data_IF_891777651098
#
_entry.id   IF_891777651098
#
_cell.length_a   1.000
_cell.length_b   1.000
_cell.length_c   1.000
_cell.angle_alpha   90.00
_cell.angle_beta   90.00
_cell.angle_gamma   90.00
#
_symmetry.space_group_name_H-M   'P 1'
#
loop_
_entity.id
_entity.type
_entity.pdbx_description
1 polymer ?
#
# COMPACT_ATOMS: atom_id res chain seq x y z
N UNK A 1 -5.92 4.90 -17.02
CA UNK A 1 -4.51 5.26 -17.16
C UNK A 1 -4.80 6.63 -18.11
N UNK A 2 -4.34 7.66 -17.69
CA UNK A 2 -4.62 9.43 -18.06
C UNK A 2 -3.05 9.68 -18.73
N UNK A 3 -3.16 10.37 -20.10
CA UNK A 3 -1.87 10.94 -20.08
C UNK A 3 -1.42 12.28 -20.25
N UNK A 4 -0.93 12.55 -19.17
CA UNK A 4 -0.11 13.59 -19.08
C UNK A 4 0.37 14.60 -19.71
N UNK A 5 1.37 14.11 -20.30
CA UNK A 5 1.33 14.87 -21.56
C UNK A 5 0.35 15.55 -22.85
N UNK A 6 -0.35 14.65 -23.04
CA UNK A 6 -1.76 15.22 -23.82
C UNK A 6 -2.53 16.39 -22.91
N UNK A 7 -2.02 16.51 -21.21
CA UNK A 7 -3.04 16.93 -20.67
C UNK A 7 -4.63 16.41 -19.97
N UNK A 8 -4.78 15.26 -19.81
CA UNK A 8 -5.60 14.54 -19.75
C UNK A 8 -5.62 14.25 -17.76
N UNK A 9 -7.13 15.13 -17.24
CA UNK A 9 -7.41 14.88 -16.12
C UNK A 9 -8.44 13.58 -15.90
N UNK A 10 -8.46 13.46 -14.96
CA UNK A 10 -9.64 12.54 -14.14
C UNK A 10 -9.81 12.84 -12.63
N UNK A 11 -11.07 12.85 -12.32
CA UNK A 11 -11.60 13.22 -11.03
C UNK A 11 -12.66 12.26 -10.78
N UNK A 12 -12.22 11.48 -9.97
CA UNK A 12 -12.80 10.22 -8.95
C UNK A 12 -13.45 10.82 -7.69
N UNK A 13 -14.84 10.66 -7.39
CA UNK A 13 -15.46 10.37 -6.26
C UNK A 13 -16.71 9.41 -5.61
N UNK A 14 -16.27 9.13 -4.78
CA UNK A 14 -17.61 8.07 -4.12
C UNK A 14 -17.72 6.96 -4.73
N UNK A 15 -16.38 6.12 -5.10
CA UNK A 15 -16.25 4.55 -5.92
C UNK A 15 -15.76 3.28 -5.21
N UNK A 16 -17.01 2.84 -5.66
CA UNK A 16 -17.04 1.34 -4.92
C UNK A 16 -16.51 0.68 -5.78
N UNK A 17 -15.27 -0.51 -5.03
CA UNK A 17 -15.01 -1.33 -5.53
C UNK A 17 -15.10 -2.96 -5.19
N UNK A 18 -15.68 -3.97 -5.90
CA UNK A 18 -15.30 -5.13 -5.33
C UNK A 18 -13.93 -6.07 -5.31
N UNK A 19 -13.77 -6.37 -3.58
CA UNK A 19 -12.43 -6.85 -4.04
C UNK A 19 -12.25 -7.85 -5.06
N UNK A 20 -10.94 -8.02 -5.21
CA UNK A 20 -10.65 -9.03 -6.07
C UNK A 20 -8.97 -9.59 -5.93
N UNK A 21 -8.44 -10.85 -5.85
CA UNK A 21 -7.64 -11.68 -6.07
C UNK A 21 -6.47 -10.81 -7.03
N UNK A 22 -6.73 -10.10 -7.39
CA UNK A 22 -5.88 -9.06 -8.25
C UNK A 22 -5.73 -8.07 -7.75
N UNK A 23 -4.49 -7.14 -7.42
CA UNK A 23 -3.96 -5.67 -7.25
C UNK A 23 -4.60 -4.98 -8.38
N UNK A 24 -5.31 -3.80 -8.05
CA UNK A 24 -5.88 -3.16 -8.93
C UNK A 24 -5.14 -1.20 -8.69
N UNK A 25 -5.44 -0.80 -9.60
CA UNK A 25 -5.04 0.46 -9.71
C UNK A 25 -6.36 1.50 -10.30
N UNK A 26 -6.68 2.68 -9.66
CA UNK A 26 -7.95 3.28 -9.65
C UNK A 26 -7.78 4.21 -11.05
N UNK A 27 -6.35 5.23 -10.64
CA UNK A 27 -6.17 6.43 -11.81
C UNK A 27 -4.79 6.06 -11.83
N UNK A 28 -4.01 5.95 -13.19
CA UNK A 28 -2.29 6.17 -13.14
C UNK A 28 -2.05 7.20 -14.30
N UNK A 29 -1.46 8.00 -13.79
CA UNK A 29 -0.72 8.54 -14.98
C UNK A 29 0.58 8.13 -15.86
N UNK A 30 0.26 8.66 -17.10
CA UNK A 30 1.02 7.38 -18.12
C UNK A 30 1.38 8.62 -19.18
N UNK A 31 2.99 8.72 -19.84
CA UNK A 31 3.35 9.38 -21.14
C UNK A 31 2.50 8.80 -22.24
N UNK A 32 1.88 9.44 -22.98
CA UNK A 32 1.08 9.02 -24.64
C UNK A 32 1.86 8.85 -25.54
N UNK A 33 1.93 8.41 -26.31
CA UNK A 33 2.68 8.32 -27.68
C UNK A 33 1.62 8.17 -28.83
N UNK A 34 2.08 9.30 -29.85
CA UNK A 34 1.41 9.01 -30.88
C UNK A 34 2.08 8.08 -32.39
N UNK A 35 2.40 7.04 -31.71
CA UNK A 35 2.99 6.05 -32.83
C UNK A 35 2.15 5.27 -32.42
N UNK A 36 1.55 4.77 -33.78
CA UNK A 36 0.64 3.33 -33.98
C UNK A 36 1.28 1.93 -33.31
N UNK A 37 0.68 1.56 -32.47
CA UNK A 37 1.24 -0.19 -32.11
C UNK A 37 2.00 0.18 -30.90
N UNK A 38 2.40 1.22 -30.67
CA UNK A 38 3.20 1.20 -29.40
C UNK A 38 2.25 2.03 -27.82
N UNK A 39 2.19 1.22 -27.04
CA UNK A 39 1.58 1.47 -25.93
C UNK A 39 2.43 2.82 -24.77
N UNK A 40 1.38 3.44 -24.49
CA UNK A 40 1.94 4.55 -23.74
C UNK A 40 2.57 3.75 -22.24
N UNK A 41 3.72 4.88 -21.51
CA UNK A 41 4.34 4.46 -20.81
C UNK A 41 3.71 4.52 -19.31
N UNK A 42 3.49 3.55 -18.24
CA UNK A 42 2.97 4.25 -16.91
C UNK A 42 4.54 5.08 -16.27
N UNK A 43 3.70 6.48 -15.78
CA UNK A 43 4.81 7.11 -15.01
C UNK A 43 4.28 7.08 -13.36
N UNK A 44 3.18 6.21 -13.18
CA UNK A 44 2.62 6.98 -11.45
C UNK A 44 1.31 6.02 -11.64
N UNK A 45 0.83 4.98 -10.63
CA UNK A 45 0.42 4.69 -10.00
C UNK A 45 -0.50 5.37 -8.95
N UNK A 46 -1.92 5.75 -8.78
CA UNK A 46 -2.54 6.16 -8.09
C UNK A 46 -2.66 7.79 -8.38
N UNK A 47 -2.87 8.62 -6.66
CA UNK A 47 -3.41 9.84 -7.11
C UNK A 47 -2.39 10.86 -7.39
N UNK A 48 -2.48 11.57 -8.22
CA UNK A 48 -1.57 12.65 -8.98
C UNK A 48 -2.22 13.79 -9.40
N UNK A 49 -2.08 15.33 -8.52
CA UNK A 49 -2.59 15.99 -9.15
C UNK A 49 -1.80 16.82 -10.31
N UNK A 50 -2.45 17.42 -11.36
CA UNK A 50 -3.53 17.42 -11.98
C UNK A 50 -4.24 16.18 -12.36
N UNK A 51 -3.27 15.15 -12.60
CA UNK A 51 -3.91 13.94 -13.89
C UNK A 51 -4.74 13.20 -13.01
N UNK A 52 -4.51 12.39 -11.54
CA UNK A 52 -5.38 11.44 -11.03
C UNK A 52 -5.78 12.02 -9.59
N UNK A 53 -7.17 13.02 -9.47
CA UNK A 53 -7.39 13.81 -8.53
C UNK A 53 -8.63 12.88 -7.67
N UNK A 54 -8.09 12.56 -6.94
CA UNK A 54 -8.95 11.75 -5.51
C UNK A 54 -8.01 11.34 -4.60
N UNK A 55 -8.77 11.05 -3.49
CA UNK A 55 -8.19 10.48 -1.92
C UNK A 55 -8.44 9.22 -1.47
N UNK A 56 -7.97 8.34 -1.18
CA UNK A 56 -8.30 6.87 -0.98
C UNK A 56 -9.64 7.26 0.15
N UNK A 57 -9.79 8.13 0.74
CA UNK A 57 -11.27 8.32 1.30
C UNK A 57 -12.47 7.93 0.46
N UNK A 58 -11.97 8.67 -1.23
CA UNK A 58 -13.15 8.30 -2.24
C UNK A 58 -13.50 6.90 -2.68
N UNK A 59 -12.16 6.15 -2.21
CA UNK A 59 -12.67 4.46 -2.52
C UNK A 59 -13.01 3.77 -1.23
N UNK A 60 -13.96 2.87 -1.91
CA UNK A 60 -14.87 2.21 -0.77
C UNK A 60 -14.87 0.71 -1.25
N UNK A 61 -13.68 0.03 -0.76
CA UNK A 61 -13.39 -1.30 -0.51
C UNK A 61 -15.19 -1.95 -0.31
N UNK A 62 -15.93 -3.12 -1.32
CA UNK A 62 -17.23 -2.99 -0.43
C UNK A 62 -16.65 -4.62 -0.55
N UNK A 63 -16.67 -5.21 1.19
CA UNK A 63 -16.05 -7.09 0.98
C UNK A 63 -17.55 -7.38 1.13
N UNK A 64 -17.91 -8.60 0.10
CA UNK A 64 -18.56 -9.98 -0.02
C UNK A 64 -18.57 -10.62 1.39
N UNK A 65 -19.80 -11.04 1.69
CA UNK A 65 -20.34 -11.55 3.05
C UNK A 65 -18.92 -13.08 2.91
N UNK A 66 -18.72 -13.41 1.92
CA UNK A 66 -17.69 -14.37 2.07
C UNK A 66 -15.96 -14.33 1.59
N UNK A 67 -15.78 -12.95 1.82
CA UNK A 67 -14.52 -12.39 1.88
C UNK A 67 -13.76 -12.42 3.93
N UNK A 68 -15.06 -12.13 4.62
CA UNK A 68 -14.68 -12.33 6.28
C UNK A 68 -14.35 -12.98 7.01
N UNK A 69 -13.44 -14.59 6.28
CA UNK A 69 -13.05 -15.90 6.71
C UNK A 69 -11.18 -15.53 6.80
N UNK A 70 -11.14 -14.65 5.92
CA UNK A 70 -9.71 -14.76 5.18
C UNK A 70 -8.64 -13.79 6.42
N UNK A 71 -9.20 -12.68 6.70
CA UNK A 71 -8.91 -11.15 7.07
C UNK A 71 -8.32 -11.59 8.70
N UNK A 72 -8.75 -12.57 9.60
CA UNK A 72 -8.36 -12.83 10.65
C UNK A 72 -7.11 -12.81 11.16
N UNK A 73 -6.49 -13.60 10.13
CA UNK A 73 -4.91 -14.31 10.35
C UNK A 73 -3.57 -12.82 10.19
N UNK A 74 -4.06 -11.91 10.32
CA UNK A 74 -2.98 -11.10 10.00
C UNK A 74 -3.34 -9.89 10.73
N UNK A 75 -3.74 -9.47 11.89
CA UNK A 75 -3.51 -8.39 12.55
C UNK A 75 -2.08 -8.94 13.39
N UNK A 76 -1.26 -7.51 14.02
CA UNK A 76 0.19 -8.13 14.21
C UNK A 76 -0.54 -8.14 16.05
N UNK A 77 0.49 -9.20 16.97
CA UNK A 77 0.25 -9.29 18.10
C UNK A 77 1.64 -8.04 18.59
N UNK A 78 0.95 -6.66 18.91
CA UNK A 78 1.59 -5.89 19.87
C UNK A 78 1.19 -6.78 21.23
N UNK A 79 2.38 -6.69 22.37
CA UNK A 79 2.63 -7.53 23.28
C UNK A 79 3.37 -6.30 23.85
N UNK A 80 2.98 -5.92 25.14
CA UNK A 80 3.80 -5.17 26.06
C UNK A 80 4.86 -5.73 26.39
N UNK A 81 6.13 -4.93 26.49
CA UNK A 81 7.16 -5.38 27.18
C UNK A 81 7.87 -4.12 28.27
N UNK A 82 7.20 -5.10 29.55
CA UNK A 82 7.96 -4.21 30.59
C UNK A 82 8.85 -5.34 31.33
N UNK A 83 10.45 -4.54 31.91
CA UNK A 83 11.63 -4.71 32.19
C UNK A 83 11.67 -6.08 33.47
N UNK A 84 12.19 -6.78 32.56
CA UNK A 84 12.91 -8.09 33.86
C UNK A 84 14.68 -7.60 33.77
N UNK A 85 14.97 -7.62 35.02
CA UNK A 85 16.40 -7.00 35.50
C UNK A 85 16.94 -8.39 35.41
N UNK A 86 18.30 -8.15 35.19
CA UNK A 86 19.32 -9.05 35.59
C UNK A 86 19.76 -10.66 35.94
N UNK A 87 20.71 -11.05 35.46
CA UNK A 87 21.71 -11.94 35.98
C UNK A 87 23.07 -12.12 34.99
N UNK A 88 24.22 -11.57 35.11
CA UNK A 88 25.57 -11.75 34.36
C UNK A 88 26.14 -13.08 35.17
N UNK A 89 26.61 -13.79 34.22
CA UNK A 89 27.34 -15.27 34.79
C UNK A 89 28.92 -14.56 35.33
N UNK A 90 28.85 -15.15 36.31
CA UNK A 90 30.28 -15.23 36.99
C UNK A 90 31.38 -15.93 35.98
N UNK A 91 32.50 -14.83 36.25
CA UNK A 91 34.12 -15.48 35.74
C UNK A 91 34.29 -15.62 37.06
N UNK A 92 35.11 -16.41 37.43
CA UNK A 92 35.87 -16.56 38.09
C UNK A 92 37.64 -16.61 37.65
N UNK A 93 38.05 -15.89 38.54
CA UNK A 93 39.88 -15.68 38.42
C UNK A 93 40.04 -15.53 39.89
N UNK A 94 41.29 -16.08 40.21
CA UNK A 94 42.08 -16.12 41.53
C UNK A 94 43.40 -15.80 41.53
N UNK A 95 43.45 -15.43 42.27
CA UNK A 95 45.23 -14.73 43.11
C UNK A 95 45.23 -13.54 43.69
N UNK A 96 45.58 -13.18 44.95
CA UNK A 96 46.73 -13.87 45.37
C UNK A 96 48.10 -12.89 45.07
N UNK A 97 48.77 -11.80 45.57
CA UNK A 97 48.99 -11.34 46.79
C UNK A 97 49.17 -9.70 47.14
#
# INVERSE_FOLDING_TARGET
MMNENYGDQAVLRNLYVKPSTYNYTECASSFGVNIRGQKPVILHNGPKNPVCQYSYYDVHIVESEYDTEQQQQQQPQQQEEEPQQQQQPQLQVQGQL
#
